data_IF_452150535419
#
_entry.id   IF_452150535419
#
_cell.length_a   1.000
_cell.length_b   1.000
_cell.length_c   1.000
_cell.angle_alpha   90.00
_cell.angle_beta   90.00
_cell.angle_gamma   90.00
#
_symmetry.space_group_name_H-M   'P 1'
#
loop_
_entity.id
_entity.type
_entity.pdbx_description
1 polymer ?
#
# COMPACT_ATOMS: atom_id res chain seq x y z
N UNK A 1 -5.35 31.83 23.18
CA UNK A 1 -6.04 31.98 22.08
C UNK A 1 -5.03 30.82 21.50
N UNK A 2 -5.13 29.67 21.71
CA UNK A 2 -3.81 28.47 21.15
C UNK A 2 -4.74 27.52 21.03
N UNK A 3 -6.48 26.98 21.22
CA UNK A 3 -7.27 26.18 21.60
C UNK A 3 -7.22 26.15 19.84
N UNK A 4 -8.02 27.34 19.23
CA UNK A 4 -8.44 27.11 17.47
C UNK A 4 -6.66 26.36 16.81
N UNK A 5 -5.77 26.66 16.77
CA UNK A 5 -4.84 25.94 16.09
C UNK A 5 -4.52 24.75 16.43
N UNK A 6 -4.46 24.21 17.73
CA UNK A 6 -4.88 22.35 17.76
C UNK A 6 -5.58 21.92 16.69
N UNK A 7 -7.55 22.29 16.99
CA UNK A 7 -8.24 21.91 16.51
C UNK A 7 -7.86 22.44 14.77
N UNK A 8 -7.67 23.53 14.35
CA UNK A 8 -7.37 23.18 13.11
C UNK A 8 -6.10 22.06 12.41
N UNK A 9 -4.75 22.11 13.39
CA UNK A 9 -4.04 20.89 12.83
C UNK A 9 -4.28 19.74 13.52
N UNK A 10 -5.42 19.18 14.35
CA UNK A 10 -6.15 18.26 14.90
C UNK A 10 -7.28 17.93 13.54
N UNK A 11 -7.73 19.25 13.33
CA UNK A 11 -9.24 18.61 12.03
C UNK A 11 -8.16 18.23 10.47
N UNK A 12 -7.22 19.11 10.45
CA UNK A 12 -6.19 18.94 9.07
C UNK A 12 -5.53 17.25 9.20
N UNK A 13 -4.86 16.70 10.51
CA UNK A 13 -4.17 15.32 10.81
C UNK A 13 -5.76 14.50 10.77
N UNK A 14 -6.69 14.87 11.16
CA UNK A 14 -7.88 14.00 11.71
C UNK A 14 -8.73 13.48 9.83
N UNK A 15 -8.28 14.90 9.05
CA UNK A 15 -8.68 14.80 7.67
C UNK A 15 -8.01 13.81 6.38
N UNK A 16 -6.48 13.89 6.66
CA UNK A 16 -5.53 13.48 6.52
C UNK A 16 -5.65 12.01 6.56
N UNK A 17 -5.83 11.75 8.00
CA UNK A 17 -5.73 10.61 8.56
C UNK A 17 -6.85 9.40 7.86
N UNK A 18 -8.19 10.63 7.21
CA UNK A 18 -9.36 9.68 6.70
C UNK A 18 -9.26 9.22 5.26
N UNK A 19 -8.51 10.40 4.30
CA UNK A 19 -8.44 10.10 3.16
C UNK A 19 -7.37 9.82 2.70
N UNK A 20 -5.99 9.52 3.41
CA UNK A 20 -4.90 9.30 2.66
C UNK A 20 -4.80 7.25 2.64
N UNK A 21 -6.18 7.07 2.83
CA UNK A 21 -6.02 5.32 2.67
C UNK A 21 -6.93 4.85 1.80
N UNK A 22 -7.45 6.06 0.99
CA UNK A 22 -8.40 5.60 -0.12
C UNK A 22 -7.45 5.32 -1.33
N UNK A 23 -5.95 5.80 -1.69
CA UNK A 23 -5.09 6.34 -2.83
C UNK A 23 -4.52 4.79 -2.51
N UNK A 24 -4.94 3.98 -2.37
CA UNK A 24 -3.92 2.59 -2.27
C UNK A 24 -4.57 1.49 -3.12
N UNK A 25 -6.01 1.87 -3.17
CA UNK A 25 -7.17 0.46 -3.76
C UNK A 25 -7.86 1.15 -4.78
N UNK A 26 -7.20 1.52 -5.76
CA UNK A 26 -7.93 1.72 -7.10
C UNK A 26 -6.51 2.50 -8.06
N UNK A 27 -5.80 1.74 -8.57
CA UNK A 27 -4.85 1.52 -9.96
C UNK A 27 -5.08 0.22 -10.73
N UNK A 28 -6.29 1.22 -11.60
CA UNK A 28 -6.74 0.05 -12.72
C UNK A 28 -5.24 0.06 -13.97
N UNK A 29 -4.88 -1.18 -13.96
CA UNK A 29 -3.98 -0.61 -15.09
C UNK A 29 -4.38 -0.02 -16.36
N UNK A 30 -3.76 0.75 -17.11
CA UNK A 30 -4.44 1.21 -18.13
C UNK A 30 -3.84 -0.35 -19.57
N UNK A 31 -4.64 -0.08 -20.31
CA UNK A 31 -4.81 -1.43 -21.37
C UNK A 31 -3.83 -1.12 -22.29
N UNK A 32 -2.83 -1.97 -22.36
CA UNK A 32 -1.53 -2.23 -23.21
C UNK A 32 -2.40 -2.90 -24.64
N UNK A 33 -2.51 -2.02 -25.30
CA UNK A 33 -2.70 -2.68 -27.13
C UNK A 33 -1.12 -2.59 -27.56
N UNK A 34 -0.74 -4.19 -26.90
CA UNK A 34 0.41 -4.60 -27.16
C UNK A 34 0.66 -5.45 -28.52
N UNK A 35 1.01 -5.13 -30.28
CA UNK A 35 0.65 -5.71 -31.38
C UNK A 35 1.46 -6.96 -31.47
N UNK A 36 0.66 -8.10 -31.46
CA UNK A 36 1.52 -9.87 -31.84
C UNK A 36 2.46 -9.86 -32.51
N UNK A 37 3.88 -9.67 -32.35
CA UNK A 37 5.19 -10.76 -33.15
C UNK A 37 5.18 -11.53 -33.54
N UNK A 38 3.65 -12.58 -33.33
CA UNK A 38 3.81 -14.07 -33.66
C UNK A 38 3.12 -14.11 -34.96
N UNK A 39 3.04 -12.57 -35.71
CA UNK A 39 1.80 -12.74 -36.66
C UNK A 39 2.74 -12.62 -38.18
N UNK A 40 4.06 -11.97 -37.27
CA UNK A 40 5.31 -12.46 -38.58
C UNK A 40 5.67 -13.16 -39.21
N UNK A 41 5.44 -14.54 -38.49
CA UNK A 41 5.97 -16.09 -38.72
C UNK A 41 5.48 -17.11 -39.62
N UNK A 42 4.11 -16.64 -39.91
CA UNK A 42 2.75 -17.63 -40.77
C UNK A 42 2.33 -17.02 -42.40
N UNK A 43 3.64 -16.49 -42.78
CA UNK A 43 3.04 -16.10 -44.64
C UNK A 43 4.24 -16.74 -45.15
N UNK A 44 4.11 -18.21 -45.90
CA UNK A 44 4.83 -18.08 -47.32
C UNK A 44 4.93 -19.68 -46.88
N UNK A 45 3.98 -20.83 -47.55
CA UNK A 45 4.04 -21.17 -49.08
C UNK A 45 3.59 -22.65 -49.59
N UNK A 46 2.53 -22.45 -50.51
CA UNK A 46 1.72 -23.05 -51.16
C UNK A 46 2.87 -23.99 -52.12
N UNK A 47 3.62 -25.33 -52.25
CA UNK A 47 3.66 -26.52 -53.37
C UNK A 47 4.56 -25.75 -54.53
N UNK A 48 5.40 -26.06 -54.96
CA UNK A 48 6.32 -26.25 -55.89
C UNK A 48 7.37 -27.75 -56.22
N UNK A 49 7.64 -28.83 -55.95
CA UNK A 49 8.62 -29.81 -56.33
C UNK A 49 9.64 -29.66 -56.44
N UNK A 50 10.02 -30.74 -55.30
CA UNK A 50 11.77 -31.34 -55.22
C UNK A 50 12.43 -32.36 -56.32
N UNK A 51 13.74 -32.54 -56.30
CA UNK A 51 14.53 -32.67 -55.41
C UNK A 51 16.43 -32.21 -55.76
N UNK A 52 17.05 -32.88 -54.89
CA UNK A 52 17.06 -33.78 -54.20
C UNK A 52 18.69 -33.47 -53.37
N UNK A 53 18.61 -34.00 -52.12
CA UNK A 53 20.10 -34.61 -51.07
C UNK A 53 20.81 -33.70 -50.39
N UNK A 54 20.48 -33.51 -49.32
CA UNK A 54 20.98 -33.28 -47.80
C UNK A 54 20.65 -33.86 -46.98
N UNK A 55 21.23 -34.75 -46.30
CA UNK A 55 20.78 -34.99 -44.32
C UNK A 55 20.49 -33.93 -43.97
N UNK A 56 19.03 -33.58 -43.89
CA UNK A 56 17.94 -32.71 -43.35
C UNK A 56 18.06 -32.95 -41.59
N UNK A 57 19.06 -31.28 -41.47
CA UNK A 57 18.38 -31.61 -39.66
C UNK A 57 17.12 -31.43 -39.56
N UNK A 58 16.57 -32.00 -38.89
CA UNK A 58 15.08 -31.96 -39.10
C UNK A 58 15.01 -31.01 -37.83
N UNK A 59 14.31 -29.86 -38.33
CA UNK A 59 13.45 -28.52 -37.49
C UNK A 59 12.60 -29.01 -36.54
N UNK A 60 13.20 -29.21 -35.21
CA UNK A 60 12.45 -29.53 -34.09
C UNK A 60 11.01 -28.01 -34.32
N UNK A 61 10.31 -28.69 -34.73
CA UNK A 61 9.03 -28.18 -34.35
C UNK A 61 8.55 -27.91 -32.47
N UNK A 62 7.58 -26.84 -32.64
CA UNK A 62 7.11 -27.26 -31.15
C UNK A 62 6.15 -28.38 -30.96
N UNK A 63 5.98 -29.29 -32.24
CA UNK A 63 5.10 -30.36 -32.11
C UNK A 63 5.58 -31.56 -31.97
N UNK A 64 7.04 -31.44 -32.29
CA UNK A 64 8.51 -32.63 -31.84
C UNK A 64 8.70 -32.56 -30.49
N UNK A 65 8.41 -31.72 -29.48
CA UNK A 65 8.99 -31.27 -28.34
C UNK A 65 7.77 -32.41 -27.22
N UNK A 66 8.90 -33.15 -26.44
CA UNK A 66 8.14 -33.76 -25.12
C UNK A 66 7.23 -33.11 -24.42
N UNK A 67 6.16 -33.27 -23.65
CA UNK A 67 5.26 -32.75 -22.76
C UNK A 67 5.90 -31.68 -21.73
N UNK A 68 6.64 -32.56 -21.03
CA UNK A 68 8.02 -31.97 -20.17
C UNK A 68 8.69 -30.92 -20.44
N UNK A 69 8.74 -30.33 -22.08
CA UNK A 69 9.60 -29.74 -22.07
C UNK A 69 8.52 -28.79 -22.60
N UNK A 70 7.50 -29.15 -23.03
CA UNK A 70 5.81 -27.88 -23.09
C UNK A 70 5.64 -27.70 -21.62
N UNK A 71 5.76 -28.15 -20.66
CA UNK A 71 5.68 -27.92 -19.00
C UNK A 71 6.71 -26.69 -18.83
N UNK A 72 7.73 -26.68 -19.09
CA UNK A 72 8.94 -26.00 -18.91
C UNK A 72 8.48 -24.70 -19.54
N UNK A 73 8.41 -25.03 -20.91
CA UNK A 73 7.84 -23.86 -21.97
C UNK A 73 6.91 -22.73 -21.44
N UNK A 74 5.65 -23.55 -20.49
CA UNK A 74 4.73 -22.88 -20.09
C UNK A 74 4.94 -22.05 -18.94
N UNK A 75 5.99 -22.80 -17.94
CA UNK A 75 6.58 -21.96 -16.38
C UNK A 75 7.27 -20.59 -17.55
N UNK A 76 7.69 -20.37 -18.31
CA UNK A 76 7.98 -18.99 -18.83
C UNK A 76 7.36 -18.09 -19.76
N UNK A 77 5.91 -18.84 -19.93
CA UNK A 77 5.06 -18.19 -20.82
C UNK A 77 4.23 -17.21 -20.01
N UNK A 78 3.54 -15.84 -20.66
CA UNK A 78 2.87 -15.44 -19.70
C UNK A 78 1.70 -16.11 -19.40
N UNK A 79 0.90 -15.91 -18.55
CA UNK A 79 -0.21 -16.22 -18.11
C UNK A 79 -1.70 -16.47 -18.69
N UNK A 80 -1.40 -14.87 -19.76
CA UNK A 80 -2.22 -14.72 -20.84
C UNK A 80 -2.09 -15.70 -22.24
N UNK A 81 -1.19 -16.34 -22.64
CA UNK A 81 0.06 -16.98 -23.66
C UNK A 81 -0.82 -18.43 -23.93
N UNK A 82 -1.14 -18.75 -22.18
CA UNK A 82 -1.24 -20.26 -22.16
C UNK A 82 -2.49 -20.77 -22.72
N UNK A 83 -3.49 -20.05 -22.90
CA UNK A 83 -5.43 -20.21 -23.53
C UNK A 83 -4.52 -20.48 -25.66
N UNK A 84 -3.78 -19.84 -25.79
CA UNK A 84 -2.98 -20.08 -27.23
C UNK A 84 -2.28 -21.07 -27.17
N UNK A 85 -1.00 -21.34 -26.55
CA UNK A 85 -0.04 -22.27 -26.39
C UNK A 85 -0.50 -23.92 -25.87
N UNK A 86 -2.00 -23.84 -25.25
CA UNK A 86 -2.71 -25.35 -25.09
C UNK A 86 -3.37 -25.57 -26.30
N UNK A 87 -4.08 -24.86 -27.12
CA UNK A 87 -4.58 -25.30 -28.43
C UNK A 87 -4.12 -25.73 -29.32
N UNK A 88 -2.33 -25.37 -29.56
CA UNK A 88 -1.97 -25.67 -30.74
C UNK A 88 -1.71 -27.09 -31.21
N UNK A 89 -1.95 -28.08 -30.20
CA UNK A 89 -1.84 -29.47 -30.67
C UNK A 89 -2.92 -30.25 -29.49
N UNK A 90 -3.25 -31.71 -29.91
CA UNK A 90 -3.90 -32.07 -28.77
C UNK A 90 -2.65 -33.00 -27.73
N UNK A 91 -1.68 -32.85 -28.42
CA UNK A 91 -0.75 -33.25 -26.74
C UNK A 91 -0.13 -31.96 -25.67
N UNK A 92 -0.34 -30.86 -26.67
CA UNK A 92 -0.12 -29.47 -25.33
C UNK A 92 -1.25 -29.41 -24.58
N UNK A 93 -2.28 -29.41 -25.02
CA UNK A 93 -3.40 -29.76 -24.64
C UNK A 93 -3.52 -30.55 -23.11
N UNK A 94 -3.60 -31.59 -23.55
CA UNK A 94 -3.43 -32.29 -22.40
C UNK A 94 -1.81 -32.46 -21.41
N UNK A 95 -0.96 -32.06 -22.38
CA UNK A 95 0.41 -31.92 -21.49
C UNK A 95 0.03 -30.21 -20.29
N UNK A 96 -0.71 -29.50 -20.94
CA UNK A 96 -1.01 -27.85 -20.06
C UNK A 96 -2.15 -28.27 -19.59
N UNK A 97 -2.81 -29.19 -19.37
CA UNK A 97 -4.56 -29.34 -19.05
C UNK A 97 -4.66 -28.67 -17.53
N UNK A 98 -3.75 -28.63 -16.27
CA UNK A 98 -4.13 -28.30 -15.11
C UNK A 98 -3.52 -26.46 -15.36
N UNK A 99 -2.52 -26.13 -15.96
CA UNK A 99 -2.34 -24.36 -16.06
C UNK A 99 -3.46 -23.76 -17.26
N UNK A 100 -4.23 -24.99 -18.28
CA UNK A 100 -4.81 -24.35 -18.97
C UNK A 100 -6.31 -24.29 -18.25
N UNK A 101 -6.81 -25.04 -17.56
CA UNK A 101 -8.14 -25.49 -16.34
C UNK A 101 -7.90 -23.97 -15.54
N UNK A 102 -6.34 -23.92 -14.74
CA UNK A 102 -6.63 -22.39 -14.38
C UNK A 102 -6.54 -21.19 -15.06
N UNK A 103 -6.11 -21.10 -15.91
CA UNK A 103 -6.74 -19.68 -17.06
C UNK A 103 -7.53 -19.92 -17.40
N UNK A 104 -8.53 -20.85 -17.91
CA UNK A 104 -10.12 -21.05 -17.74
C UNK A 104 -10.67 -20.31 -16.76
N UNK A 105 -10.37 -20.42 -15.61
CA UNK A 105 -10.61 -20.34 -14.51
C UNK A 105 -10.82 -18.65 -14.07
N UNK A 106 -9.78 -18.09 -14.55
CA UNK A 106 -9.46 -16.77 -14.89
C UNK A 106 -10.30 -15.79 -15.47
N UNK A 107 -10.11 -16.35 -16.94
CA UNK A 107 -11.04 -15.81 -17.72
C UNK A 107 -12.42 -15.73 -17.55
N UNK A 108 -13.02 -16.86 -16.83
CA UNK A 108 -14.11 -16.91 -16.45
C UNK A 108 -14.76 -16.11 -15.12
N UNK A 109 -13.98 -15.81 -14.63
CA UNK A 109 -13.53 -14.64 -12.97
C UNK A 109 -14.10 -13.09 -13.98
N UNK A 110 -13.12 -13.24 -15.23
CA UNK A 110 -13.47 -12.00 -15.46
C UNK A 110 -14.02 -11.29 -16.30
N UNK A 111 -14.69 -12.19 -17.05
CA UNK A 111 -15.48 -12.11 -18.71
C UNK A 111 -17.05 -11.72 -17.65
N UNK A 112 -16.99 -11.53 -16.28
CA UNK A 112 -18.51 -11.68 -15.41
C UNK A 112 -18.81 -10.04 -15.49
N UNK A 113 -19.96 -10.09 -16.30
CA UNK A 113 -21.12 -8.74 -15.91
C UNK A 113 -22.03 -9.39 -14.77
N UNK A 114 -22.07 -10.58 -14.51
CA UNK A 114 -23.20 -11.31 -14.22
C UNK A 114 -22.50 -12.41 -13.41
N UNK A 115 -21.95 -12.68 -12.43
CA UNK A 115 -21.58 -14.28 -11.61
C UNK A 115 -22.90 -14.41 -10.97
N UNK A 116 -23.80 -15.08 -11.33
CA UNK A 116 -24.42 -15.65 -9.77
C UNK A 116 -23.87 -16.20 -9.14
N UNK A 117 -24.78 -16.77 -8.06
CA UNK A 117 -24.11 -17.68 -6.58
C UNK A 117 -24.00 -18.92 -7.44
N UNK A 118 -24.84 -19.42 -8.27
CA UNK A 118 -24.45 -21.21 -8.61
C UNK A 118 -23.01 -20.88 -9.59
N UNK A 119 -23.20 -20.35 -10.49
CA UNK A 119 -21.39 -19.88 -11.61
C UNK A 119 -20.42 -19.73 -10.45
N UNK A 120 -20.54 -18.95 -9.27
CA UNK A 120 -19.69 -19.02 -8.46
C UNK A 120 -18.80 -19.98 -7.64
N UNK A 121 -20.22 -20.38 -7.22
CA UNK A 121 -20.20 -22.05 -6.46
C UNK A 121 -19.42 -23.02 -7.31
N UNK A 122 -20.08 -23.23 -8.71
CA UNK A 122 -19.48 -23.86 -9.71
C UNK A 122 -18.05 -23.62 -9.89
N UNK A 123 -17.36 -22.61 -10.00
CA UNK A 123 -15.83 -22.08 -10.46
C UNK A 123 -15.28 -22.17 -9.21
N UNK A 124 -15.54 -21.90 -7.82
CA UNK A 124 -14.91 -22.66 -6.72
C UNK A 124 -14.97 -23.79 -6.92
N UNK A 125 -15.84 -24.66 -6.93
CA UNK A 125 -15.76 -26.12 -6.80
C UNK A 125 -14.71 -26.26 -8.33
N UNK A 126 -14.97 -25.68 -9.57
CA UNK A 126 -13.37 -26.16 -10.49
C UNK A 126 -12.05 -26.04 -10.25
N UNK A 127 -11.76 -24.63 -9.05
CA UNK A 127 -10.74 -24.41 -9.00
C UNK A 127 -10.19 -25.54 -7.73
N UNK A 128 -11.24 -25.88 -6.85
CA UNK A 128 -10.53 -26.89 -5.92
C UNK A 128 -10.70 -28.29 -6.39
N UNK A 129 -10.62 -28.51 -7.61
CA UNK A 129 -10.66 -29.99 -8.35
C UNK A 129 -9.32 -29.86 -9.29
N UNK A 130 -8.58 -28.37 -9.52
CA UNK A 130 -7.52 -28.53 -9.98
C UNK A 130 -6.64 -29.34 -9.36
N UNK A 131 -6.08 -31.09 -10.06
CA UNK A 131 -5.36 -31.89 -8.87
C UNK A 131 -3.79 -31.48 -9.08
N UNK A 132 -3.63 -30.43 -9.42
CA UNK A 132 -2.63 -29.76 -9.81
C UNK A 132 -1.70 -28.60 -8.56
N UNK A 133 -0.83 -28.36 -8.63
CA UNK A 133 0.24 -27.88 -7.80
C UNK A 133 -1.03 -26.39 -7.04
N UNK A 134 -0.75 -26.07 -6.06
CA UNK A 134 -1.92 -25.49 -4.88
C UNK A 134 -1.47 -23.85 -5.69
N UNK A 135 -0.65 -23.93 -6.26
CA UNK A 135 0.13 -22.42 -6.64
C UNK A 135 -0.95 -21.90 -8.07
N UNK A 136 -1.47 -23.00 -8.53
CA UNK A 136 -2.15 -22.70 -9.91
C UNK A 136 -3.75 -22.43 -9.45
N UNK A 137 -4.04 -22.05 -8.08
CA UNK A 137 -5.46 -21.27 -7.58
C UNK A 137 -5.02 -20.18 -7.32
N UNK A 138 -3.73 -19.48 -7.52
CA UNK A 138 -3.66 -18.15 -6.89
C UNK A 138 -4.22 -17.05 -7.97
N UNK A 139 -4.02 -17.37 -9.20
CA UNK A 139 -4.12 -16.39 -10.33
C UNK A 139 -6.46 -16.37 -10.00
N UNK A 140 -6.47 -17.67 -10.17
CA UNK A 140 -8.35 -17.43 -10.32
C UNK A 140 -8.64 -17.02 -9.16
N UNK A 141 -8.09 -17.18 -7.87
CA UNK A 141 -8.57 -16.70 -6.76
C UNK A 141 -8.28 -15.02 -6.55
N UNK A 142 -7.18 -14.24 -6.85
CA UNK A 142 -7.10 -13.14 -7.36
C UNK A 142 -7.97 -12.49 -8.26
N UNK A 143 -8.47 -13.04 -9.54
CA UNK A 143 -9.17 -13.02 -9.80
C UNK A 143 -11.34 -12.53 -9.70
N UNK A 144 -11.14 -13.51 -8.84
CA UNK A 144 -12.38 -13.89 -8.19
C UNK A 144 -13.01 -13.28 -7.01
N UNK A 145 -11.85 -12.75 -6.13
CA UNK A 145 -12.23 -12.07 -4.93
C UNK A 145 -12.78 -10.83 -5.15
N UNK A 146 -12.18 -9.56 -5.96
CA UNK A 146 -13.10 -8.79 -5.90
C UNK A 146 -14.59 -8.64 -6.73
N UNK A 147 -14.76 -9.96 -6.78
CA UNK A 147 -16.34 -9.83 -7.61
C UNK A 147 -17.20 -10.52 -6.26
N UNK A 148 -16.69 -10.62 -5.12
CA UNK A 148 -17.68 -11.28 -3.87
C UNK A 148 -18.65 -10.16 -3.84
N UNK A 149 -18.75 -8.47 -4.13
CA UNK A 149 -19.18 -7.36 -3.79
C UNK A 149 -20.79 -7.29 -4.90
N UNK A 150 -19.87 -8.26 -5.76
CA UNK A 150 -20.82 -8.28 -7.06
C UNK A 150 -22.20 -9.55 -7.03
N UNK A 151 -22.27 -9.98 -6.05
CA UNK A 151 -23.14 -11.55 -5.74
C UNK A 151 -24.35 -11.11 -4.71
N UNK A 152 -24.83 -11.97 -5.06
CA UNK A 152 -26.41 -11.40 -3.83
C UNK A 152 -25.83 -11.37 -2.77
N UNK A 153 -26.17 -10.71 -1.45
CA UNK A 153 -26.12 -10.09 -0.57
C UNK A 153 -25.86 -11.81 0.08
N UNK A 154 -27.20 -12.61 0.13
CA UNK A 154 -27.29 -13.70 0.73
C UNK A 154 -25.91 -15.03 0.77
N UNK A 155 -25.57 -14.82 -0.35
CA UNK A 155 -23.96 -15.68 -0.43
C UNK A 155 -22.46 -15.15 -0.39
N UNK A 156 -23.10 -13.79 -0.33
CA UNK A 156 -21.31 -13.51 -0.26
C UNK A 156 -20.29 -12.98 1.28
N UNK A 157 -20.99 -13.33 1.96
CA UNK A 157 -20.21 -14.35 3.18
C UNK A 157 -20.01 -15.77 3.17
N UNK A 158 -20.53 -16.39 2.43
CA UNK A 158 -19.97 -18.32 2.03
C UNK A 158 -18.49 -18.26 1.19
N UNK A 159 -19.18 -17.44 -0.29
CA UNK A 159 -18.32 -16.76 -1.25
C UNK A 159 -16.94 -16.73 -0.66
N UNK A 160 -16.71 -15.89 0.23
CA UNK A 160 -15.64 -14.90 0.78
C UNK A 160 -14.82 -15.72 1.97
N UNK A 161 -15.52 -16.24 2.99
CA UNK A 161 -14.97 -17.36 3.60
C UNK A 161 -13.96 -18.47 2.72
N UNK A 162 -15.24 -19.02 1.81
CA UNK A 162 -14.34 -20.33 0.75
C UNK A 162 -13.33 -19.95 -0.13
N UNK A 163 -13.17 -18.47 -0.30
CA UNK A 163 -11.93 -18.02 -1.33
C UNK A 163 -10.92 -17.83 -0.14
N UNK A 164 -10.95 -17.38 1.14
CA UNK A 164 -10.05 -16.82 2.35
C UNK A 164 -9.54 -18.36 2.86
N UNK A 165 -10.14 -19.40 2.79
CA UNK A 165 -9.81 -20.48 3.14
C UNK A 165 -8.71 -21.17 2.11
N UNK A 166 -9.38 -21.43 0.62
CA UNK A 166 -8.64 -21.36 -0.68
C UNK A 166 -7.63 -20.62 -0.34
N UNK A 167 -7.15 -19.41 -0.24
CA UNK A 167 -6.39 -19.07 -0.60
C UNK A 167 -5.38 -19.24 0.58
N UNK A 168 -5.42 -19.82 1.57
CA UNK A 168 -4.96 -20.17 2.75
C UNK A 168 -3.78 -21.67 2.33
N UNK A 169 -4.43 -22.44 1.30
CA UNK A 169 -3.80 -23.16 1.20
C UNK A 169 -2.83 -22.86 0.05
N UNK A 170 -2.84 -21.95 -0.65
CA UNK A 170 -2.01 -21.51 -1.49
C UNK A 170 -0.49 -21.28 -1.07
N UNK A 171 0.58 -21.09 -1.34
CA UNK A 171 2.15 -21.00 -1.00
C UNK A 171 1.93 -19.09 -0.60
N UNK A 172 2.61 -19.32 0.33
CA UNK A 172 2.37 -18.02 1.48
C UNK A 172 2.87 -16.36 0.75
N UNK A 173 3.68 -16.48 -0.59
CA UNK A 173 3.92 -15.35 -1.26
C UNK A 173 2.87 -15.18 -2.16
N UNK A 174 1.86 -15.82 -2.80
CA UNK A 174 1.26 -15.73 -3.18
C UNK A 174 -0.51 -15.57 -2.52
N UNK A 175 -0.70 -16.62 -1.51
CA UNK A 175 -1.88 -16.41 -0.40
C UNK A 175 -2.04 -14.90 0.62
N UNK A 176 -0.90 -14.14 0.38
CA UNK A 176 -0.44 -13.18 1.39
C UNK A 176 -1.17 -12.27 0.79
N UNK A 177 -0.82 -11.50 -0.49
CA UNK A 177 -1.67 -10.63 -1.22
C UNK A 177 -2.98 -10.79 -1.71
N UNK A 178 -3.63 -11.66 -1.79
CA UNK A 178 -5.15 -12.29 -1.87
C UNK A 178 -5.40 -11.99 -0.10
N UNK A 179 -5.35 -12.82 0.65
CA UNK A 179 -5.76 -12.65 1.91
C UNK A 179 -5.60 -11.04 2.54
N UNK A 180 -4.96 -10.71 2.35
CA UNK A 180 -4.38 -8.93 2.99
C UNK A 180 -5.14 -8.32 2.22
N UNK A 181 -5.82 -8.08 1.14
CA UNK A 181 -6.55 -7.37 -0.30
C UNK A 181 -7.84 -8.00 0.70
N UNK A 182 -8.39 -9.32 0.77
CA UNK A 182 -9.69 -9.53 1.59
C UNK A 182 -10.24 -8.69 2.43
N UNK A 183 -9.13 -9.05 3.73
CA UNK A 183 -9.15 -8.29 5.20
C UNK A 183 -9.58 -7.25 4.96
N UNK A 184 -9.02 -6.12 4.02
CA UNK A 184 -9.33 -5.21 3.97
C UNK A 184 -10.47 -4.58 3.74
N UNK A 185 -11.52 -5.46 2.76
CA UNK A 185 -12.51 -5.41 2.31
C UNK A 185 -13.80 -5.26 3.65
N UNK A 186 -13.49 -5.79 4.35
CA UNK A 186 -14.44 -6.54 5.88
C UNK A 186 -15.04 -4.73 6.27
N UNK A 187 -14.45 -4.04 6.35
CA UNK A 187 -14.78 -2.55 6.54
C UNK A 187 -15.83 -1.85 5.52
N UNK A 188 -16.17 -2.45 4.29
CA UNK A 188 -16.87 -2.46 3.11
C UNK A 188 -18.27 -2.99 3.22
N UNK A 189 -18.55 -3.29 4.05
CA UNK A 189 -19.53 -4.77 4.16
C UNK A 189 -20.51 -4.12 5.09
N UNK A 190 -21.72 -4.28 4.80
CA UNK A 190 -22.98 -4.35 5.80
C UNK A 190 -22.38 -4.49 7.19
N UNK A 191 -22.62 -3.08 8.46
CA UNK A 191 -22.51 -3.81 9.66
C UNK A 191 -22.72 -4.90 10.44
N UNK A 192 -24.14 -5.46 10.25
CA UNK A 192 -24.35 -6.89 10.63
C UNK A 192 -23.21 -7.99 10.03
N UNK A 193 -22.48 -7.90 9.12
CA UNK A 193 -21.63 -9.18 8.57
C UNK A 193 -20.11 -8.46 8.86
N UNK A 194 -20.30 -7.44 9.50
CA UNK A 194 -18.27 -6.96 9.79
C UNK A 194 -17.82 -7.90 10.67
N UNK A 195 -18.56 -7.54 11.81
CA UNK A 195 -18.09 -8.58 13.20
C UNK A 195 -17.74 -10.25 12.86
N UNK A 196 -18.73 -10.77 12.54
CA UNK A 196 -18.96 -12.12 12.32
C UNK A 196 -17.74 -12.53 11.11
N UNK A 197 -17.70 -11.06 10.01
CA UNK A 197 -16.16 -11.80 9.20
C UNK A 197 -14.64 -11.59 9.75
N UNK A 198 -14.83 -10.14 10.90
CA UNK A 198 -13.93 -10.31 12.00
C UNK A 198 -13.23 -11.59 12.47
N UNK A 199 -14.03 -11.96 13.30
CA UNK A 199 -14.48 -12.98 13.56
C UNK A 199 -13.78 -14.64 13.04
N UNK A 200 -14.60 -15.03 11.98
CA UNK A 200 -14.27 -15.73 11.42
C UNK A 200 -12.54 -15.37 10.69
N UNK A 201 -12.02 -14.63 10.03
CA UNK A 201 -10.79 -14.44 9.58
C UNK A 201 -9.61 -14.30 10.93
N UNK A 202 -10.45 -13.75 12.17
CA UNK A 202 -9.29 -14.28 13.19
C UNK A 202 -9.02 -15.36 13.48
N UNK A 203 -9.80 -16.59 13.68
CA UNK A 203 -9.78 -18.18 13.96
C UNK A 203 -8.82 -18.78 12.41
N UNK A 204 -9.20 -18.22 11.61
CA UNK A 204 -8.72 -18.17 10.30
C UNK A 204 -7.03 -18.46 10.15
N UNK A 205 -6.81 -17.31 10.76
CA UNK A 205 -5.23 -16.83 11.03
C UNK A 205 -4.67 -17.59 12.10
N UNK A 206 -5.06 -17.76 13.18
CA UNK A 206 -4.99 -18.49 14.17
C UNK A 206 -4.68 -20.24 13.75
N UNK A 207 -5.69 -20.44 12.89
CA UNK A 207 -5.08 -21.99 12.42
C UNK A 207 -4.20 -22.00 11.13
N UNK A 208 -4.11 -20.77 10.65
CA UNK A 208 -3.11 -20.93 9.55
C UNK A 208 -1.48 -21.53 9.44
N UNK A 209 -1.07 -21.25 10.85
CA UNK A 209 0.38 -21.49 11.31
C UNK A 209 1.20 -20.67 11.12
N UNK A 210 2.43 -21.12 10.63
CA UNK A 210 3.72 -20.23 10.53
C UNK A 210 4.03 -19.65 9.72
N UNK A 211 4.15 -18.40 9.03
CA UNK A 211 4.37 -18.15 7.68
C UNK A 211 3.43 -17.15 7.35
N UNK A 212 1.96 -16.69 8.10
CA UNK A 212 1.33 -15.52 7.71
C UNK A 212 0.80 -15.09 8.84
N UNK A 213 2.07 -14.65 9.75
CA UNK A 213 2.19 -13.73 10.71
C UNK A 213 1.81 -12.25 10.24
N UNK A 214 2.06 -11.78 9.18
CA UNK A 214 1.84 -10.51 8.78
C UNK A 214 0.17 -10.13 8.22
N UNK A 215 -0.44 -10.92 8.06
CA UNK A 215 -1.70 -10.93 7.89
C UNK A 215 -2.10 -10.32 9.32
N UNK A 216 -1.67 -10.50 10.48
CA UNK A 216 -2.12 -9.83 12.19
C UNK A 216 -1.81 -8.49 12.00
N UNK A 217 -1.21 -7.46 11.33
CA UNK A 217 -1.13 -6.06 10.98
C UNK A 217 -2.46 -5.68 10.46
N UNK A 218 -2.77 -6.54 9.40
CA UNK A 218 -4.16 -6.28 8.06
C UNK A 218 -5.41 -6.45 9.20
N UNK A 219 -5.26 -7.43 10.16
CA UNK A 219 -6.37 -7.82 10.72
C UNK A 219 -6.56 -6.47 12.15
N UNK A 220 -5.37 -6.25 12.37
CA UNK A 220 -5.76 -5.29 13.67
C UNK A 220 -6.30 -3.67 13.22
N UNK A 221 -5.72 -3.45 11.69
CA UNK A 221 -6.16 -2.36 11.20
C UNK A 221 -7.70 -2.57 10.89
N UNK A 222 -8.07 -3.05 10.91
CA UNK A 222 -9.96 -3.33 11.19
C UNK A 222 -10.39 -2.75 12.60
N UNK A 223 -9.85 -3.07 13.59
CA UNK A 223 -10.18 -2.15 15.09
C UNK A 223 -10.36 -1.07 14.88
N UNK A 224 -9.86 -0.67 13.99
CA UNK A 224 -10.23 1.32 13.59
C UNK A 224 -12.16 1.50 13.26
N UNK A 225 -11.54 0.42 11.85
CA UNK A 225 -13.38 0.32 11.00
C UNK A 225 -14.41 -0.43 11.63
N UNK A 226 -14.36 -1.67 12.48
CA UNK A 226 -15.27 -1.89 13.05
C UNK A 226 -16.56 -1.07 14.04
N UNK A 227 -17.51 -1.14 14.38
CA UNK A 227 -18.41 -0.73 15.21
C UNK A 227 -17.86 -1.58 16.92
N UNK A 228 -16.66 -1.28 16.97
CA UNK A 228 -16.52 -1.95 18.38
C UNK A 228 -16.83 -1.57 19.42
N UNK A 229 -17.21 -1.61 20.55
CA UNK A 229 -17.61 -0.89 22.11
C UNK A 229 -16.32 -0.67 22.71
N UNK A 230 -16.29 -0.17 23.71
CA UNK A 230 -14.36 0.53 23.99
C UNK A 230 -13.82 -0.86 24.75
N UNK A 231 -14.55 -1.60 25.66
CA UNK A 231 -14.35 -2.72 26.23
C UNK A 231 -13.72 -4.08 25.45
N UNK A 232 -14.41 -4.03 24.06
CA UNK A 232 -13.87 -4.95 23.21
C UNK A 232 -12.91 -4.61 22.24
N UNK A 233 -12.94 -3.15 21.88
CA UNK A 233 -11.78 -2.51 21.44
C UNK A 233 -10.54 -2.86 21.83
N UNK A 234 -9.83 -2.27 23.34
CA UNK A 234 -9.38 -2.57 24.41
C UNK A 234 -9.05 -4.08 24.52
N UNK A 235 -9.66 -5.28 24.40
CA UNK A 235 -9.72 -5.93 24.50
C UNK A 235 -9.16 -7.23 23.19
N UNK A 236 -9.12 -6.46 22.53
CA UNK A 236 -8.65 -6.97 20.53
C UNK A 236 -7.44 -6.50 20.99
N UNK A 237 -7.40 -4.59 21.15
CA UNK A 237 -5.74 -4.29 21.34
C UNK A 237 -5.21 -5.10 22.18
N UNK A 238 -5.05 -5.55 23.42
CA UNK A 238 -4.48 -5.85 24.32
C UNK A 238 -4.17 -7.36 23.62
N UNK A 239 -4.79 -8.33 22.88
CA UNK A 239 -4.81 -9.94 22.44
C UNK A 239 -3.23 -9.15 21.37
N UNK A 240 -3.56 -8.32 20.45
CA UNK A 240 -2.30 -8.25 19.23
C UNK A 240 -1.12 -7.55 20.13
N UNK A 241 -1.18 -6.74 21.48
CA UNK A 241 0.41 -6.51 21.83
C UNK A 241 1.24 -7.54 22.15
N UNK A 242 -0.20 -9.07 23.49
CA UNK A 242 0.46 -9.59 23.58
C UNK A 242 0.96 -10.64 22.74
N UNK A 243 0.61 -10.75 21.47
CA UNK A 243 1.35 -11.50 20.14
C UNK A 243 2.40 -11.23 19.51
N UNK A 244 2.47 -9.84 19.72
CA UNK A 244 4.17 -8.85 19.25
C UNK A 244 5.13 -9.94 19.91
N UNK A 245 5.20 -10.76 20.73
CA UNK A 245 6.56 -11.62 21.38
C UNK A 245 6.45 -13.29 20.50
N UNK A 246 5.28 -13.58 19.75
CA UNK A 246 5.18 -14.46 19.04
C UNK A 246 5.84 -14.64 17.36
N UNK A 247 5.70 -13.26 16.93
CA UNK A 247 5.83 -12.98 15.80
C UNK A 247 7.34 -12.83 14.81
N UNK A 248 7.40 -12.78 13.70
CA UNK A 248 8.89 -12.96 12.75
C UNK A 248 8.53 -11.30 13.17
N UNK A 249 10.61 -10.72 12.71
CA UNK A 249 10.73 -9.17 13.15
C UNK A 249 9.77 -8.62 12.23
N UNK A 250 9.77 -8.97 11.01
CA UNK A 250 8.97 -8.16 9.75
C UNK A 250 7.78 -7.73 10.33
N UNK A 251 6.46 -9.25 10.28
CA UNK A 251 5.44 -8.76 11.50
C UNK A 251 5.44 -8.22 12.45
N UNK A 252 6.45 -8.38 13.37
CA UNK A 252 5.85 -7.51 14.47
C UNK A 252 5.99 -6.12 13.99
N UNK A 253 7.15 -5.40 13.37
CA UNK A 253 7.60 -3.85 12.44
C UNK A 253 6.07 -3.88 12.35
N UNK A 254 5.40 -4.42 11.21
CA UNK A 254 4.01 -4.06 10.47
C UNK A 254 3.10 -4.21 11.81
N UNK A 255 2.89 -4.98 12.56
CA UNK A 255 1.76 -5.21 13.82
C UNK A 255 2.11 -3.80 14.71
N UNK A 256 3.23 -3.42 14.94
CA UNK A 256 3.70 -2.05 15.69
C UNK A 256 3.40 -0.60 15.00
N UNK A 257 3.68 -0.41 13.97
CA UNK A 257 3.18 0.61 13.08
C UNK A 257 2.00 0.58 13.04
N UNK A 258 1.16 -0.64 13.07
CA UNK A 258 -0.46 -0.06 12.74
C UNK A 258 -1.35 -0.60 14.34
N UNK A 259 -0.55 -0.65 15.57
CA UNK A 259 -0.79 -0.63 16.95
C UNK A 259 -1.19 0.73 17.13
N UNK A 260 -0.21 1.56 16.64
CA UNK A 260 0.48 3.03 16.89
C UNK A 260 -0.69 3.92 16.53
N UNK A 261 -1.18 3.32 14.76
CA UNK A 261 -2.45 4.13 14.40
C UNK A 261 -3.79 3.81 14.98
N UNK A 262 -3.88 2.83 15.81
CA UNK A 262 -4.98 2.65 16.78
C UNK A 262 -4.79 3.49 17.85
N UNK A 263 -3.87 3.92 18.56
CA UNK A 263 -4.36 4.75 19.59
C UNK A 263 -4.82 5.30 20.09
N UNK A 264 -5.74 6.21 18.61
CA UNK A 264 -7.18 7.53 18.70
C UNK A 264 -8.73 6.69 18.96
N UNK A 265 -8.34 5.32 19.14
CA UNK A 265 -9.86 4.52 19.44
C UNK A 265 -10.17 4.21 21.20
N UNK A 266 -8.41 4.48 21.72
CA UNK A 266 -8.79 4.90 23.64
C UNK A 266 -9.52 6.23 23.58
N UNK A 267 -9.74 7.25 22.96
CA UNK A 267 -10.16 8.42 23.40
C UNK A 267 -11.87 8.52 23.47
N UNK A 268 -12.49 7.88 23.14
CA UNK A 268 -13.71 7.60 23.51
C UNK A 268 -13.93 7.20 25.13
N UNK A 269 -14.52 7.58 26.15
CA UNK A 269 -14.91 7.80 27.39
C UNK A 269 -13.71 6.98 28.54
N UNK A 270 -12.97 7.31 28.27
CA UNK A 270 -11.83 7.26 29.86
C UNK A 270 -11.79 8.26 30.52
N UNK A 271 -12.23 8.92 31.48
CA UNK A 271 -11.53 10.20 32.30
C UNK A 271 -9.93 10.41 32.37
N UNK A 272 -8.99 9.33 32.17
CA UNK A 272 -7.91 9.00 32.66
C UNK A 272 -7.50 8.62 31.28
N UNK A 273 -8.09 9.20 30.16
CA UNK A 273 -7.74 9.26 28.50
C UNK A 273 -5.52 9.10 28.15
N UNK A 274 -5.43 10.45 28.69
CA UNK A 274 -4.16 10.95 28.67
C UNK A 274 -3.04 10.43 29.04
N UNK A 275 -3.14 9.52 30.21
CA UNK A 275 -2.26 8.48 31.15
C UNK A 275 -2.36 7.35 30.05
N UNK A 276 -3.43 6.87 29.72
CA UNK A 276 -3.89 5.63 29.17
C UNK A 276 -3.05 5.67 27.64
N UNK A 277 -3.27 6.61 27.32
CA UNK A 277 -2.50 7.24 25.47
C UNK A 277 -1.15 7.32 25.64
N UNK A 278 -0.28 7.80 27.15
CA UNK A 278 0.89 8.10 27.31
C UNK A 278 1.74 6.63 27.56
N UNK A 279 0.77 6.10 28.39
CA UNK A 279 1.25 4.53 28.58
C UNK A 279 1.41 3.42 27.62
N UNK A 280 0.53 3.61 26.81
CA UNK A 280 0.64 2.29 25.13
C UNK A 280 1.55 3.22 24.45
N UNK A 281 1.43 4.37 24.33
CA UNK A 281 2.78 5.20 23.61
C UNK A 281 4.31 4.57 23.87
N UNK A 282 4.24 5.05 24.94
CA UNK A 282 5.80 4.10 25.76
C UNK A 282 5.85 3.01 25.51
N UNK A 283 4.67 2.47 25.45
CA UNK A 283 5.07 0.88 25.26
C UNK A 283 5.38 0.45 23.90
N UNK A 284 4.54 1.21 22.93
CA UNK A 284 4.81 1.10 21.11
C UNK A 284 6.20 1.11 21.54
N UNK A 285 6.59 2.17 21.73
CA UNK A 285 7.94 2.49 21.49
C UNK A 285 8.98 1.92 21.95
N UNK A 286 8.79 1.24 23.75
CA UNK A 286 9.48 -0.01 24.29
C UNK A 286 9.54 -1.17 23.09
N UNK A 287 8.65 -1.35 22.50
CA UNK A 287 8.79 -2.55 21.06
C UNK A 287 9.33 -2.14 20.40
N UNK A 288 9.44 -1.03 19.66
CA UNK A 288 10.37 -0.31 18.54
C UNK A 288 11.76 -0.19 19.04
N UNK A 289 12.30 -0.07 19.96
CA UNK A 289 13.62 -0.64 20.43
C UNK A 289 13.72 -1.73 20.37
N UNK A 290 13.38 -2.80 20.54
CA UNK A 290 13.28 -3.89 20.66
C UNK A 290 13.80 -4.43 19.21
N UNK A 291 12.98 -4.09 18.30
CA UNK A 291 13.16 -3.98 16.40
C UNK A 291 15.02 -4.03 16.40
N UNK A 292 15.28 -4.89 15.64
CA UNK A 292 16.54 -4.68 14.33
C UNK A 292 16.46 -2.86 14.04
N UNK A 293 17.12 -2.18 13.64
CA UNK A 293 17.58 -0.98 13.15
C UNK A 293 16.64 -0.90 11.86
N UNK A 294 16.98 -1.98 11.03
CA UNK A 294 16.60 -2.22 9.61
C UNK A 294 14.56 -2.60 9.63
N UNK A 295 14.44 -2.38 10.24
CA UNK A 295 12.56 -2.71 10.55
C UNK A 295 11.83 -1.54 11.61
N UNK A 296 12.98 -0.57 11.93
CA UNK A 296 12.32 0.31 13.01
C UNK A 296 11.67 1.59 11.82
N UNK A 297 11.88 1.40 10.71
CA UNK A 297 11.25 3.24 10.13
C UNK A 297 9.97 3.08 10.43
N UNK A 298 9.04 2.33 9.86
CA UNK A 298 7.63 2.64 10.11
C UNK A 298 7.34 2.69 11.19
N UNK A 299 7.46 2.17 12.37
CA UNK A 299 6.90 2.20 13.70
C UNK A 299 7.31 3.46 14.19
N UNK A 300 8.38 4.06 13.94
CA UNK A 300 9.30 5.39 14.55
C UNK A 300 7.99 6.31 13.57
N UNK A 301 7.88 6.10 12.36
CA UNK A 301 6.63 7.39 11.53
C UNK A 301 5.62 7.05 12.02
N UNK A 302 5.16 5.84 12.38
CA UNK A 302 4.08 5.75 13.41
C UNK A 302 3.78 6.81 14.51
N UNK A 303 4.61 6.68 15.22
CA UNK A 303 4.82 7.18 16.59
C UNK A 303 5.24 8.38 16.42
N UNK A 304 5.73 9.28 15.30
CA UNK A 304 5.79 10.38 15.27
C UNK A 304 4.29 10.92 14.63
N UNK A 305 3.44 10.79 13.66
CA UNK A 305 2.40 10.79 13.06
C UNK A 305 1.15 10.88 14.73
N UNK A 306 1.62 10.11 15.68
CA UNK A 306 0.58 9.58 16.55
C UNK A 306 1.00 10.86 17.91
N UNK A 307 1.97 11.42 18.07
CA UNK A 307 2.62 12.26 18.95
C UNK A 307 1.76 13.17 19.42
N UNK A 308 0.68 13.44 18.66
CA UNK A 308 -0.42 14.85 19.52
C UNK A 308 -1.21 14.12 20.49
N UNK A 309 -1.27 13.07 20.80
CA UNK A 309 -1.81 12.03 21.78
C UNK A 309 -1.16 12.33 22.94
N UNK A 310 -0.56 12.54 23.06
CA UNK A 310 0.73 12.96 24.23
C UNK A 310 -0.05 14.38 24.96
N UNK A 311 0.20 14.75 26.23
CA UNK A 311 0.13 15.67 26.79
C UNK A 311 1.48 16.83 26.08
N UNK A 312 1.02 17.86 26.00
CA UNK A 312 1.78 18.91 25.35
C UNK A 312 3.29 19.17 26.15
N UNK A 313 3.03 18.73 27.44
CA UNK A 313 4.52 18.61 28.15
C UNK A 313 5.15 17.69 27.54
N UNK A 314 4.88 16.69 27.30
CA UNK A 314 5.77 15.52 27.02
C UNK A 314 5.90 15.14 25.93
N UNK A 315 5.46 16.03 24.79
CA UNK A 315 5.81 16.09 23.58
C UNK A 315 7.25 16.24 23.04
N UNK A 316 8.28 17.63 23.40
CA UNK A 316 9.31 17.79 23.06
C UNK A 316 10.77 16.87 23.20
N UNK A 317 10.07 15.95 24.76
CA UNK A 317 11.02 14.51 25.14
C UNK A 317 10.48 13.79 23.79
N UNK A 318 9.47 13.12 24.00
CA UNK A 318 9.51 12.24 23.20
C UNK A 318 9.53 12.48 21.53
N UNK A 319 9.72 13.65 21.11
CA UNK A 319 10.09 14.41 19.86
C UNK A 319 11.89 13.87 19.57
N UNK A 320 12.07 14.26 20.57
CA UNK A 320 13.81 14.36 20.46
C UNK A 320 14.21 12.97 20.89
N UNK A 321 13.43 12.23 21.23
CA UNK A 321 13.70 10.27 21.25
C UNK A 321 13.26 9.87 19.74
N UNK A 322 12.53 10.53 19.46
CA UNK A 322 12.11 9.75 17.90
C UNK A 322 13.33 10.29 16.88
N UNK A 323 13.29 11.42 17.02
CA UNK A 323 14.97 11.87 16.14
C UNK A 323 15.77 11.13 16.64
N UNK A 324 16.19 10.81 17.91
CA UNK A 324 17.47 9.77 18.17
C UNK A 324 17.38 8.85 17.71
N UNK A 325 16.71 8.02 17.73
CA UNK A 325 16.22 6.58 16.95
C UNK A 325 16.21 7.12 15.45
N UNK A 326 15.75 7.80 14.76
CA UNK A 326 15.97 8.36 12.98
C UNK A 326 17.42 8.64 13.02
N UNK A 327 18.15 8.70 13.45
CA UNK A 327 19.17 9.04 13.16
C UNK A 327 20.24 7.98 13.21
N UNK A 328 19.75 7.04 14.06
CA UNK A 328 20.68 5.60 13.67
C UNK A 328 20.16 4.48 13.12
N UNK A 329 19.08 4.82 12.07
CA UNK A 329 18.38 4.17 10.89
C UNK A 329 19.21 4.08 10.01
N UNK A 330 19.64 3.14 9.00
CA UNK A 330 19.94 2.88 7.99
C UNK A 330 19.12 3.57 6.86
N UNK A 331 19.45 4.06 5.85
CA UNK A 331 19.24 5.42 4.84
C UNK A 331 18.11 4.50 4.06
N UNK A 332 17.73 3.13 3.97
CA UNK A 332 16.58 2.93 3.63
C UNK A 332 15.53 2.63 4.43
N UNK A 333 15.66 2.65 5.90
CA UNK A 333 14.58 3.13 6.86
C UNK A 333 14.05 4.30 7.04
N UNK A 334 14.79 5.57 6.80
CA UNK A 334 14.64 7.24 6.33
C UNK A 334 13.35 7.26 6.01
N UNK A 335 13.20 6.85 4.99
CA UNK A 335 11.95 7.44 3.67
C UNK A 335 10.37 7.33 4.96
N UNK A 336 10.32 6.25 5.47
CA UNK A 336 8.85 5.99 6.59
C UNK A 336 8.73 7.20 7.33
N UNK A 337 9.77 7.13 8.25
CA UNK A 337 10.04 7.81 9.09
C UNK A 337 10.07 9.74 8.94
N UNK A 338 11.03 10.18 7.57
CA UNK A 338 11.17 11.22 7.22
C UNK A 338 9.48 11.95 6.39
N UNK A 339 8.65 11.22 6.23
CA UNK A 339 7.34 11.46 5.48
C UNK A 339 6.43 11.80 7.11
N UNK A 340 6.46 11.22 8.05
CA UNK A 340 5.49 11.93 9.64
C UNK A 340 6.86 12.48 10.47
N UNK A 341 7.79 12.23 10.65
CA UNK A 341 8.64 13.44 11.83
C UNK A 341 8.86 14.75 11.37
N UNK A 342 8.60 15.54 9.99
CA UNK A 342 8.02 17.01 10.03
C UNK A 342 7.21 17.04 10.77
N UNK A 343 5.78 16.25 10.01
CA UNK A 343 4.99 16.62 10.64
C UNK A 343 4.46 16.98 12.22
N UNK A 344 5.17 16.14 13.17
CA UNK A 344 5.49 15.77 14.44
C UNK A 344 6.24 17.30 14.95
N UNK A 345 7.21 17.52 14.20
CA UNK A 345 7.56 18.84 14.53
C UNK A 345 7.13 20.13 14.87
N UNK A 346 6.38 20.45 14.18
CA UNK A 346 4.90 21.13 14.02
C UNK A 346 4.44 21.80 15.13
N UNK A 347 4.03 20.27 15.71
CA UNK A 347 3.09 20.20 16.75
C UNK A 347 3.95 20.78 18.27
N UNK A 348 5.16 20.70 18.55
CA UNK A 348 6.15 21.42 19.37
C UNK A 348 6.06 22.76 19.41
N UNK A 349 6.32 23.96 20.62
CA UNK A 349 6.40 24.87 20.66
C UNK A 349 7.34 25.58 19.96
N UNK A 350 6.77 26.71 19.10
CA UNK A 350 7.66 27.67 17.92
C UNK A 350 9.23 28.01 18.24
N UNK A 351 9.68 27.92 19.56
CA UNK A 351 10.74 27.79 19.91
C UNK A 351 12.16 26.75 19.29
N UNK A 352 11.19 25.26 19.36
CA UNK A 352 11.78 24.89 18.60
C UNK A 352 12.30 24.48 17.22
N UNK A 353 11.01 24.81 16.26
CA UNK A 353 10.83 24.44 15.26
C UNK A 353 12.36 24.67 14.59
N UNK A 354 13.29 25.81 14.44
CA UNK A 354 14.03 25.66 13.64
C UNK A 354 15.66 25.28 14.12
N UNK A 355 15.58 24.67 15.51
CA UNK A 355 16.66 23.98 16.17
C UNK A 355 16.80 22.69 15.33
N UNK A 356 15.20 22.43 16.15
CA UNK A 356 15.11 20.64 15.53
C UNK A 356 15.08 20.76 14.34
N UNK A 357 14.49 21.38 13.25
CA UNK A 357 14.49 21.41 12.05
C UNK A 357 15.89 21.14 11.51
N UNK A 358 16.89 22.15 12.06
CA UNK A 358 18.12 21.74 11.30
C UNK A 358 18.73 20.44 11.68
N UNK A 359 18.39 19.79 12.46
CA UNK A 359 19.01 18.39 12.88
C UNK A 359 18.10 17.32 11.74
N UNK A 360 17.12 17.60 11.10
CA UNK A 360 16.87 16.93 10.37
C UNK A 360 17.33 16.51 9.39
N UNK A 361 17.91 17.96 8.51
CA UNK A 361 18.38 18.08 6.90
C UNK A 361 19.54 17.39 7.11
N UNK A 362 20.48 16.63 7.69
CA UNK A 362 21.30 15.51 7.23
C UNK A 362 20.88 14.39 6.76
N UNK A 363 20.09 14.31 7.77
CA UNK A 363 18.57 12.77 7.06
C UNK A 363 17.97 13.26 6.36
N UNK A 364 17.66 14.32 5.76
CA UNK A 364 16.84 14.46 4.41
C UNK A 364 17.83 13.96 3.37
N UNK A 365 19.41 14.55 3.39
CA UNK A 365 20.01 14.22 2.48
C UNK A 365 20.56 12.71 2.35
N UNK A 366 20.33 12.50 3.42
CA UNK A 366 20.58 10.37 3.01
C UNK A 366 19.43 9.80 2.46
N UNK A 367 17.63 10.20 2.27
CA UNK A 367 17.15 9.77 1.42
C UNK A 367 17.12 9.06 -0.03
N UNK A 368 16.88 7.62 0.66
CA UNK A 368 17.22 7.11 -1.34
C UNK A 368 15.91 7.41 -1.91
N UNK A 369 16.50 7.65 -3.73
CA UNK A 369 15.35 7.79 -4.53
C UNK A 369 13.97 7.04 -4.50
N UNK A 370 13.33 6.18 -3.96
CA UNK A 370 12.47 5.30 -3.29
C UNK A 370 11.45 6.09 -2.90
N UNK A 371 11.99 7.03 -1.95
CA UNK A 371 11.50 7.56 -0.83
C UNK A 371 11.27 9.07 -1.26
N UNK A 372 11.59 9.41 -2.19
CA UNK A 372 11.95 11.42 -2.23
C UNK A 372 10.30 11.54 -2.46
N UNK A 373 9.86 10.88 -2.86
CA UNK A 373 8.35 11.34 -2.78
C UNK A 373 7.63 11.25 -2.08
N UNK A 374 7.73 10.45 -1.08
CA UNK A 374 6.73 10.72 0.62
C UNK A 374 7.52 11.33 0.94
N UNK A 375 8.96 11.47 1.39
CA UNK A 375 9.70 12.62 2.04
C UNK A 375 9.45 14.26 1.98
N UNK A 376 9.00 14.07 0.57
CA UNK A 376 8.88 15.85 0.17
C UNK A 376 7.85 15.61 0.59
N UNK A 377 6.71 15.29 0.20
CA UNK A 377 4.75 15.23 0.88
C UNK A 377 5.27 15.65 2.31
N UNK A 378 5.73 15.15 2.98
CA UNK A 378 6.18 15.02 4.93
C UNK A 378 6.57 16.63 5.04
N UNK A 379 7.56 16.67 3.93
CA UNK A 379 8.44 18.16 4.48
C UNK A 379 7.04 19.38 3.91
N UNK A 380 6.45 19.41 3.27
CA UNK A 380 5.43 20.06 2.62
C UNK A 380 4.10 20.01 3.04
N UNK A 381 3.56 19.16 4.33
CA UNK A 381 2.96 19.21 4.75
C UNK A 381 3.21 19.52 5.74
N UNK A 382 4.26 19.60 6.56
CA UNK A 382 4.52 20.60 7.66
C UNK A 382 5.01 21.97 7.60
N UNK A 383 4.71 22.76 6.55
CA UNK A 383 5.21 23.73 6.69
C UNK A 383 3.54 24.68 6.75
N UNK A 384 2.25 23.83 6.99
CA UNK A 384 0.92 24.85 7.87
C UNK A 384 1.53 25.19 8.76
N UNK A 385 1.99 24.16 9.60
CA UNK A 385 2.29 24.25 11.33
C UNK A 385 3.33 25.57 11.67
N UNK A 386 4.24 25.85 10.36
CA UNK A 386 5.43 26.66 10.60
C UNK A 386 5.25 28.45 10.63
N UNK A 387 4.94 28.77 11.80
CA UNK A 387 4.62 30.28 11.72
C UNK A 387 5.61 31.52 11.05
N UNK A 388 7.17 30.80 10.71
CA UNK A 388 7.91 31.35 10.76
C UNK A 388 8.23 31.06 9.35
N UNK A 389 7.97 31.87 8.33
CA UNK A 389 7.59 32.09 6.71
C UNK A 389 9.16 31.83 6.55
N UNK A 390 10.31 32.06 6.50
CA UNK A 390 11.88 31.89 6.50
C UNK A 390 12.13 30.20 6.92
N UNK A 391 11.53 29.82 7.90
CA UNK A 391 11.88 28.33 8.11
C UNK A 391 10.56 27.59 6.84
N UNK A 392 9.69 27.98 6.84
CA UNK A 392 8.65 27.48 5.95
C UNK A 392 8.96 27.64 4.74
N UNK A 393 9.92 28.48 3.86
CA UNK A 393 10.04 28.75 2.91
C UNK A 393 11.47 27.81 2.42
N UNK A 394 12.51 28.05 3.86
CA UNK A 394 13.44 26.56 3.45
C UNK A 394 13.05 24.81 3.77
N UNK A 395 12.17 24.71 4.43
CA UNK A 395 11.53 23.66 4.02
C UNK A 395 10.97 23.47 2.66
N UNK A 396 10.10 24.01 2.39
CA UNK A 396 10.05 24.15 0.49
C UNK A 396 10.81 24.01 -0.37
N UNK A 397 12.16 24.79 -0.19
CA UNK A 397 13.04 24.45 -0.74
C UNK A 397 13.56 23.01 -0.42
N UNK A 398 13.50 22.29 0.52
CA UNK A 398 14.80 21.22 0.82
C UNK A 398 13.40 20.30 0.48
N UNK A 399 12.54 20.49 0.30
CA UNK A 399 11.64 19.63 -0.23
C UNK A 399 11.51 19.27 -1.98
N UNK A 400 11.43 20.30 -2.49
CA UNK A 400 11.86 20.47 -4.02
C UNK A 400 13.37 20.08 -4.49
N UNK A 401 13.98 20.04 -3.59
CA UNK A 401 15.15 19.27 -4.01
C UNK A 401 15.35 18.12 -4.00
N UNK A 402 14.53 17.40 -3.15
CA UNK A 402 14.52 16.00 -2.97
C UNK A 402 14.09 15.46 -4.56
N UNK A 403 12.78 16.36 -4.76
CA UNK A 403 12.52 15.95 -6.25
C UNK A 403 13.14 16.63 -7.30
N UNK A 404 14.73 16.91 -7.11
CA UNK A 404 15.68 17.17 -8.16
C UNK A 404 15.70 15.57 -8.93
N UNK A 405 15.58 15.81 -9.95
CA UNK A 405 15.65 14.81 -11.12
C UNK A 405 14.45 13.43 -11.10
N UNK A 406 13.30 13.54 -10.19
CA UNK A 406 12.41 12.62 -10.61
C UNK A 406 11.68 12.60 -11.66
N UNK A 407 10.97 12.05 -11.77
CA UNK A 407 9.98 11.67 -12.80
C UNK A 407 8.85 12.26 -13.08
N UNK A 408 8.03 12.57 -14.09
CA UNK A 408 6.68 12.98 -14.25
C UNK A 408 5.59 12.59 -13.24
N UNK A 409 5.47 11.60 -13.57
CA UNK A 409 4.89 10.53 -12.39
C UNK A 409 4.87 10.78 -10.88
N UNK A 410 5.75 11.18 -10.29
CA UNK A 410 6.75 11.58 -9.03
C UNK A 410 5.93 13.08 -8.90
N UNK A 411 6.32 13.77 -9.77
CA UNK A 411 6.07 15.27 -9.68
C UNK A 411 4.56 15.12 -9.45
N UNK A 412 3.57 14.53 -10.33
CA UNK A 412 2.14 14.32 -10.61
C UNK A 412 1.19 13.84 -9.12
N UNK A 413 1.90 12.75 -8.60
CA UNK A 413 1.72 12.27 -7.23
C UNK A 413 1.84 13.48 -6.20
N UNK A 414 2.95 14.33 -5.92
CA UNK A 414 3.17 15.26 -5.21
C UNK A 414 1.83 16.56 -5.45
N UNK A 415 1.77 16.62 -6.35
CA UNK A 415 0.65 18.09 -6.74
C UNK A 415 -0.30 17.60 -6.53
N UNK A 416 -0.37 16.05 -6.79
CA UNK A 416 -1.99 15.39 -7.25
C UNK A 416 -2.16 15.81 -5.65
N UNK A 417 -1.26 14.94 -4.66
CA UNK A 417 -1.57 14.58 -3.05
C UNK A 417 -2.13 16.34 -2.67
N UNK A 418 -0.86 17.42 -2.90
CA UNK A 418 -1.19 18.36 -2.18
C UNK A 418 -2.35 18.97 -2.73
N UNK A 419 -3.01 19.13 -3.74
CA UNK A 419 -4.28 19.78 -4.13
C UNK A 419 -5.43 18.97 -3.28
N UNK A 420 -5.32 17.40 -3.38
CA UNK A 420 -6.23 16.40 -2.40
C UNK A 420 -6.27 16.55 -1.18
N UNK A 421 -5.15 17.36 -0.39
CA UNK A 421 -5.00 17.49 0.58
C UNK A 421 -5.27 19.20 0.80
N UNK A 422 -5.96 19.87 -0.17
CA UNK A 422 -6.12 21.31 0.29
C UNK A 422 -4.89 22.26 0.74
N UNK A 423 -3.61 21.76 1.11
CA UNK A 423 -2.99 22.15 1.77
C UNK A 423 -2.68 23.83 1.49
N UNK A 424 -3.27 24.19 0.10
CA UNK A 424 -2.45 25.60 -0.37
C UNK A 424 -3.42 26.57 0.49
N UNK A 425 -4.89 26.30 0.44
CA UNK A 425 -5.48 27.15 1.44
C UNK A 425 -5.31 27.24 2.95
N UNK A 426 -4.24 26.25 3.49
CA UNK A 426 -3.97 26.42 4.64
C UNK A 426 -2.73 27.40 5.02
N UNK A 427 -2.06 27.96 4.06
CA UNK A 427 -0.73 28.49 4.45
C UNK A 427 -1.53 29.71 4.12
N UNK A 428 -0.73 30.65 5.43
CA UNK A 428 -1.16 32.21 5.09
C UNK A 428 -0.43 32.15 3.71
N UNK A 429 -0.60 33.79 3.27
CA UNK A 429 -0.79 34.32 2.21
C UNK A 429 1.03 34.75 1.71
N UNK A 430 1.78 34.88 2.99
CA UNK A 430 3.39 34.74 3.29
C UNK A 430 3.99 33.76 2.55
N UNK A 431 3.54 32.73 3.82
CA UNK A 431 4.16 31.07 2.58
C UNK A 431 3.96 30.78 1.37
N UNK A 432 2.62 30.98 0.92
CA UNK A 432 2.17 30.63 0.03
C UNK A 432 3.20 31.62 -1.23
N UNK A 433 3.21 32.47 -1.01
CA UNK A 433 3.92 33.47 -2.30
C UNK A 433 5.88 32.95 -2.04
N UNK A 434 5.50 32.36 -0.93
CA UNK A 434 7.20 32.07 -0.92
C UNK A 434 7.45 30.74 -1.01
N UNK A 435 6.09 29.73 -1.32
CA UNK A 435 6.37 28.48 -1.86
C UNK A 435 6.63 28.42 -3.49
N UNK A 436 5.69 29.46 -4.05
CA UNK A 436 5.73 29.72 -5.55
C UNK A 436 6.71 30.27 -5.75
N UNK A 437 7.44 30.56 -5.02
CA UNK A 437 9.02 31.44 -5.55
C UNK A 437 9.88 30.28 -5.66
N UNK A 438 9.53 29.49 -4.74
CA UNK A 438 10.51 28.20 -4.82
C UNK A 438 10.18 27.33 -5.79
N UNK A 439 8.64 27.00 -5.83
CA UNK A 439 8.24 26.00 -7.19
C UNK A 439 8.53 26.89 -8.39
N UNK A 440 8.41 28.12 -9.07
CA UNK A 440 8.86 28.74 -10.14
C UNK A 440 11.07 28.35 -10.24
N UNK A 441 11.51 28.24 -9.32
CA UNK A 441 12.82 28.45 -9.32
C UNK A 441 12.87 26.98 -9.46
N UNK A 442 11.92 26.08 -8.65
CA UNK A 442 12.58 24.32 -8.80
C UNK A 442 11.95 24.08 -10.95
N UNK A 443 11.01 24.68 -11.15
CA UNK A 443 10.59 24.78 -12.86
C UNK A 443 11.73 25.04 -13.74
N UNK A 444 12.15 26.13 -12.66
CA UNK A 444 13.60 26.53 -14.21
C UNK A 444 14.78 25.87 -13.88
N UNK A 445 15.19 25.38 -12.92
CA UNK A 445 16.10 24.45 -12.74
C UNK A 445 16.25 22.75 -13.30
N UNK A 446 14.98 22.07 -13.26
CA UNK A 446 14.69 21.07 -14.04
C UNK A 446 14.28 20.71 -15.30
N UNK A 447 14.67 19.80 -15.82
CA UNK A 447 14.72 19.69 -17.45
C UNK A 447 12.72 19.11 -17.59
N UNK A 448 11.80 19.54 -17.45
CA UNK A 448 10.67 18.99 -16.99
C UNK A 448 9.89 18.84 -18.14
N UNK A 449 9.15 17.91 -18.48
CA UNK A 449 8.31 17.87 -19.91
C UNK A 449 7.68 18.79 -20.07
N UNK A 450 6.60 19.03 -21.39
CA UNK A 450 5.64 20.32 -21.31
C UNK A 450 4.28 19.55 -20.57
N UNK A 451 3.77 19.02 -20.13
CA UNK A 451 2.88 18.27 -19.35
C UNK A 451 3.44 18.50 -17.66
N UNK A 452 3.95 17.86 -17.46
CA UNK A 452 4.72 18.39 -15.73
C UNK A 452 5.05 20.20 -15.67
N UNK A 453 5.25 20.80 -16.59
CA UNK A 453 5.78 21.59 -16.79
C UNK A 453 4.34 22.48 -16.69
N UNK A 454 3.26 22.13 -17.55
CA UNK A 454 2.33 22.62 -17.32
C UNK A 454 1.02 22.23 -16.04
N UNK A 455 1.25 21.56 -15.55
CA UNK A 455 0.69 21.01 -14.40
C UNK A 455 0.89 21.82 -12.73
N UNK A 456 2.59 22.05 -12.64
CA UNK A 456 3.03 22.95 -11.80
C UNK A 456 2.80 24.38 -11.80
N UNK A 457 2.81 24.66 -13.46
CA UNK A 457 2.19 26.44 -13.77
C UNK A 457 0.62 26.52 -13.45
N UNK A 458 -0.40 25.32 -13.50
CA UNK A 458 -1.81 25.20 -13.04
C UNK A 458 -1.67 25.81 -11.17
N UNK A 459 -0.51 24.57 -10.87
CA UNK A 459 -0.84 24.24 -9.62
C UNK A 459 -0.33 26.01 -8.85
N UNK A 460 0.44 26.41 -9.03
CA UNK A 460 1.03 27.92 -8.88
C UNK A 460 -0.05 29.04 -9.02
N UNK A 461 -0.87 28.69 -10.54
CA UNK A 461 -1.96 30.07 -10.63
C UNK A 461 -3.25 29.65 -9.69
N UNK A 462 -3.39 28.60 -8.99
CA UNK A 462 -4.54 28.11 -7.82
C UNK A 462 -4.92 29.54 -7.04
N UNK A 463 -5.97 29.60 -6.80
CA UNK A 463 -5.89 30.97 -6.52
C UNK A 463 -5.38 30.39 -4.50
N UNK A 464 -4.77 31.79 -3.92
CA UNK A 464 -4.35 31.80 -2.53
C UNK A 464 -5.30 31.52 -1.59
N UNK A 465 -4.91 31.61 -0.63
CA UNK A 465 -5.60 31.67 0.71
C UNK A 465 -7.06 32.28 0.79
N UNK A 466 -7.86 32.53 1.28
CA UNK A 466 -9.02 33.50 1.30
C UNK A 466 -8.99 34.24 2.94
N UNK A 467 -8.53 35.81 2.43
CA UNK A 467 -8.96 36.64 3.90
C UNK A 467 -9.82 36.62 4.69
N UNK A 468 -9.62 35.62 5.95
CA UNK A 468 -10.72 36.07 6.96
C UNK A 468 -10.00 36.90 8.02
#
# INVERSE_FOLDING_TARGET
MDFDLIHACSAVVTHCVQQQQVSVAGAAPPGVTGGSALAALLAGQRAAQQPAGSAARRTTTLQDLPPEIIRQIATHTSFDDIGNLSSTTRRNYHALWDVRHSWLCCQRADNVRRLDSRRTQELLDEIERIDGEPMLWAAPLEALWPRIPELPRQYRAQAYKRIFDMAGRVPTHASLPIRKGMIGTISGLPAEDQLPMYDFVHVAIEKSGAGHDQLWSSLAWLLRCLPLDPPRFEREYSAFVGRLASLDVLAQSELIAQLVTLLPGFCEDDPDESATLAKYHRLMQDWVQRLPRSYQGAPIGALAHMIWLLPAQQMPAHYVQLRSLTEALPDDQLGPVLRRLPTALVLLPQQYHAAEFALLEPLVSRVRPDHREAVALGLLESTIGLIDATLSRRVWRNALQLLDGCDDTCLFNVVDELAYQQLVPLLSMQQWEDAKSELLAFIERNPLSDAARTKLLDFVSMTGPEDE
#
